data_IF_552004152115
#
_entry.id   IF_552004152115
#
_cell.length_a   1.000
_cell.length_b   1.000
_cell.length_c   1.000
_cell.angle_alpha   90.00
_cell.angle_beta   90.00
_cell.angle_gamma   90.00
#
_symmetry.space_group_name_H-M   'P 1'
#
loop_
_entity.id
_entity.type
_entity.pdbx_description
1 polymer ?
#
# COMPACT_ATOMS: atom_id res chain seq x y z
N UNK A 1 84.49 -10.17 18.14
CA UNK A 1 84.63 -10.63 19.89
C UNK A 1 83.37 -10.10 20.63
N UNK A 2 82.37 -11.84 20.55
CA UNK A 2 81.27 -11.35 21.33
C UNK A 2 80.32 -10.35 21.01
N UNK A 3 78.85 -11.14 20.57
CA UNK A 3 78.02 -12.31 20.43
C UNK A 3 76.79 -12.07 20.34
N UNK A 4 76.69 -13.30 19.30
CA UNK A 4 75.31 -14.08 18.73
C UNK A 4 73.86 -13.35 20.02
N UNK A 5 72.84 -12.68 19.04
CA UNK A 5 71.22 -13.15 19.11
C UNK A 5 70.23 -13.18 17.95
N UNK A 6 70.66 -14.63 17.44
CA UNK A 6 69.53 -14.46 16.42
C UNK A 6 68.13 -15.04 17.08
N UNK A 7 67.25 -13.56 16.34
CA UNK A 7 65.77 -14.21 16.50
C UNK A 7 65.00 -14.95 15.57
N UNK A 8 64.82 -16.12 15.98
CA UNK A 8 63.76 -16.51 14.78
C UNK A 8 62.54 -15.91 15.16
N UNK A 9 61.94 -14.76 14.80
CA UNK A 9 60.49 -14.99 14.81
C UNK A 9 59.72 -16.03 13.65
N UNK A 10 59.01 -17.15 14.00
CA UNK A 10 58.34 -17.81 13.68
C UNK A 10 56.86 -17.49 13.11
N UNK A 11 56.69 -17.91 11.57
CA UNK A 11 55.86 -17.90 10.89
C UNK A 11 54.66 -18.64 11.85
N UNK A 12 53.58 -18.06 12.09
CA UNK A 12 52.03 -18.44 12.30
C UNK A 12 51.38 -18.31 10.74
N UNK A 13 51.20 -19.12 10.49
CA UNK A 13 50.02 -20.28 9.59
C UNK A 13 48.48 -19.87 10.26
N UNK A 14 47.94 -18.74 10.50
CA UNK A 14 46.24 -18.61 10.54
C UNK A 14 45.81 -19.47 9.50
N UNK A 15 45.22 -20.84 9.60
CA UNK A 15 44.30 -20.94 8.78
C UNK A 15 43.00 -20.70 9.29
N UNK A 16 42.43 -19.72 8.57
CA UNK A 16 40.90 -18.89 8.71
C UNK A 16 40.51 -20.48 7.67
N UNK A 17 39.58 -21.00 9.33
CA UNK A 17 38.65 -21.73 8.81
C UNK A 17 37.19 -20.79 8.73
N UNK A 18 36.69 -20.76 7.16
CA UNK A 18 35.55 -20.16 6.40
C UNK A 18 34.41 -21.04 7.19
N UNK A 19 34.21 -20.97 8.44
CA UNK A 19 32.49 -21.27 8.73
C UNK A 19 31.67 -20.93 8.01
N UNK A 20 31.53 -21.22 7.24
CA UNK A 20 30.27 -20.83 6.18
C UNK A 20 28.89 -21.55 6.62
N UNK A 21 28.17 -20.06 7.68
CA UNK A 21 27.41 -20.30 8.01
C UNK A 21 26.26 -20.14 7.31
N UNK A 22 25.86 -21.31 7.03
CA UNK A 22 24.14 -21.62 6.08
C UNK A 22 23.17 -20.66 7.45
N UNK A 23 23.18 -20.03 6.71
CA UNK A 23 21.37 -19.62 6.91
C UNK A 23 20.43 -20.60 7.05
N UNK A 24 20.04 -21.33 7.86
CA UNK A 24 18.75 -22.31 7.83
C UNK A 24 17.63 -21.56 7.68
N UNK A 25 17.05 -21.22 6.44
CA UNK A 25 15.99 -21.13 6.29
C UNK A 25 15.19 -21.57 7.02
N UNK A 26 14.62 -21.40 8.11
CA UNK A 26 13.48 -21.73 8.86
C UNK A 26 12.28 -22.13 7.76
N UNK A 27 12.02 -22.51 6.91
CA UNK A 27 11.03 -22.98 5.80
C UNK A 27 10.16 -24.11 7.02
N UNK A 28 9.42 -23.47 7.86
CA UNK A 28 8.47 -24.38 8.48
C UNK A 28 7.99 -25.20 7.38
N UNK A 29 8.44 -26.59 6.65
CA UNK A 29 7.76 -27.72 6.08
C UNK A 29 7.93 -28.59 7.10
N UNK A 30 6.61 -28.31 8.32
CA UNK A 30 6.23 -29.91 8.34
C UNK A 30 6.13 -30.44 7.00
N UNK A 31 6.68 -31.94 6.92
CA UNK A 31 6.45 -32.82 5.68
C UNK A 31 4.93 -33.27 5.87
N UNK A 32 4.20 -32.40 5.37
CA UNK A 32 2.98 -32.88 5.24
C UNK A 32 2.40 -34.18 4.36
N UNK A 33 2.15 -35.74 5.23
CA UNK A 33 1.84 -37.14 4.54
C UNK A 33 1.05 -36.75 3.21
N UNK A 34 0.96 -37.37 2.42
CA UNK A 34 0.15 -37.22 1.51
C UNK A 34 -1.26 -37.17 1.90
N UNK A 35 -1.92 -38.65 2.76
CA UNK A 35 -3.03 -38.59 3.04
C UNK A 35 -3.37 -36.65 3.80
N UNK A 36 -2.42 -36.32 4.42
CA UNK A 36 -2.73 -35.30 5.71
C UNK A 36 -2.77 -33.88 3.83
N UNK A 37 -2.89 -34.06 3.10
CA UNK A 37 -2.44 -33.20 1.96
C UNK A 37 -3.93 -33.29 1.67
N UNK A 38 -4.69 -34.91 1.15
CA UNK A 38 -5.46 -34.95 0.69
C UNK A 38 -6.67 -34.65 1.91
N UNK A 39 -7.11 -34.59 2.82
CA UNK A 39 -7.75 -34.65 3.81
C UNK A 39 -8.50 -32.93 3.97
N UNK A 40 -7.19 -31.94 3.93
CA UNK A 40 -7.26 -30.58 4.23
C UNK A 40 -7.34 -29.99 2.06
N UNK A 41 -7.23 -30.74 1.13
CA UNK A 41 -6.85 -30.42 -0.04
C UNK A 41 -8.21 -29.78 -0.13
N UNK A 42 -8.40 -28.15 -0.75
CA UNK A 42 -9.91 -27.79 -1.25
C UNK A 42 -9.83 -27.96 -2.85
N UNK A 43 -10.96 -28.25 -3.29
CA UNK A 43 -10.93 -28.05 -4.72
C UNK A 43 -11.86 -26.73 -5.45
N UNK A 44 -12.31 -25.76 -4.58
CA UNK A 44 -12.57 -24.15 -4.68
C UNK A 44 -12.00 -23.69 -3.71
N UNK A 45 -11.72 -22.58 -4.37
CA UNK A 45 -10.92 -21.48 -3.32
C UNK A 45 -10.97 -19.89 -4.34
N UNK A 46 -11.79 -19.59 -2.83
CA UNK A 46 -12.28 -17.84 -3.34
C UNK A 46 -11.60 -17.05 -2.66
N UNK A 47 -11.06 -15.95 -3.59
CA UNK A 47 -10.25 -14.86 -3.75
C UNK A 47 -11.28 -13.81 -3.05
N UNK A 48 -10.91 -12.97 -2.08
CA UNK A 48 -12.16 -11.89 -1.28
C UNK A 48 -10.72 -10.71 -1.42
N UNK A 49 -12.29 -9.85 -1.91
CA UNK A 49 -12.05 -8.07 -1.51
C UNK A 49 -12.95 -7.48 -0.59
N UNK A 50 -12.65 -6.40 -0.50
CA UNK A 50 -13.89 -5.25 -0.06
C UNK A 50 -13.96 -4.47 -1.34
N UNK A 51 -13.74 -4.61 -2.14
CA UNK A 51 -14.09 -4.35 -3.44
C UNK A 51 -13.64 -4.77 -4.39
N UNK A 52 -14.44 -5.10 -5.71
CA UNK A 52 -13.67 -5.62 -6.77
C UNK A 52 -13.75 -4.44 -8.15
N UNK A 53 -13.26 -3.83 -8.97
CA UNK A 53 -13.63 -2.95 -10.11
C UNK A 53 -14.50 -3.32 -11.35
N UNK A 54 -15.11 -2.95 -11.11
CA UNK A 54 -16.30 -3.25 -12.47
C UNK A 54 -15.77 -3.46 -13.99
N UNK A 55 -13.97 -2.52 -14.38
CA UNK A 55 -13.61 -3.00 -15.06
C UNK A 55 -12.76 -4.88 -14.85
N UNK A 56 -13.05 -5.21 -14.07
CA UNK A 56 -12.43 -6.73 -13.94
C UNK A 56 -13.29 -7.91 -14.12
N UNK A 57 -14.48 -7.55 -12.96
CA UNK A 57 -15.81 -8.10 -12.86
C UNK A 57 -17.00 -7.60 -13.21
N UNK A 58 -17.39 -8.72 -14.26
CA UNK A 58 -18.86 -7.98 -15.56
C UNK A 58 -19.54 -9.32 -15.34
N UNK A 59 -20.55 -9.50 -14.44
CA UNK A 59 -21.45 -10.78 -13.87
C UNK A 59 -22.03 -10.88 -15.61
N UNK A 60 -22.27 -9.62 -17.00
CA UNK A 60 -22.82 -10.09 -18.18
C UNK A 60 -22.19 -10.52 -19.22
N UNK A 61 -21.15 -10.90 -19.23
CA UNK A 61 -19.95 -11.24 -19.56
C UNK A 61 -18.91 -12.47 -19.38
N UNK A 62 -19.56 -13.63 -20.01
CA UNK A 62 -19.29 -14.61 -20.12
C UNK A 62 -17.32 -14.96 -20.64
N UNK A 63 -17.24 -13.65 -21.76
CA UNK A 63 -15.41 -13.99 -21.81
C UNK A 63 -14.61 -12.32 -21.17
N UNK A 64 -15.51 -12.00 -19.72
CA UNK A 64 -15.20 -10.98 -18.96
C UNK A 64 -13.71 -11.47 -18.61
N UNK A 65 -12.63 -9.84 -18.11
CA UNK A 65 -11.54 -10.01 -17.54
C UNK A 65 -10.98 -11.42 -16.61
N UNK A 66 -12.20 -10.99 -15.63
CA UNK A 66 -12.16 -12.04 -14.76
C UNK A 66 -12.37 -13.39 -14.88
N UNK A 67 -12.90 -13.74 -15.94
CA UNK A 67 -13.20 -15.43 -16.48
C UNK A 67 -11.84 -15.66 -17.18
N UNK A 68 -11.04 -14.59 -17.76
CA UNK A 68 -9.64 -15.29 -18.17
C UNK A 68 -8.66 -15.08 -17.67
N UNK A 69 -8.90 -14.11 -16.83
CA UNK A 69 -7.95 -14.49 -15.34
C UNK A 69 -8.14 -16.13 -14.60
N UNK A 70 -9.08 -16.24 -13.84
CA UNK A 70 -9.35 -17.47 -13.79
C UNK A 70 -9.12 -18.71 -14.30
N UNK A 71 -9.46 -18.61 -15.60
CA UNK A 71 -8.59 -19.64 -16.89
C UNK A 71 -7.40 -19.54 -16.35
N UNK A 72 -6.68 -18.68 -17.11
CA UNK A 72 -4.74 -18.96 -16.23
C UNK A 72 -4.61 -19.23 -15.23
N UNK A 73 -5.35 -18.66 -14.06
CA UNK A 73 -5.13 -19.06 -12.99
C UNK A 73 -5.37 -20.57 -12.37
N UNK A 74 -6.59 -20.97 -13.13
CA UNK A 74 -6.69 -22.51 -13.08
C UNK A 74 -5.43 -23.69 -13.61
N UNK A 75 -5.40 -22.98 -15.20
CA UNK A 75 -3.60 -23.82 -15.91
C UNK A 75 -2.58 -23.41 -14.57
N UNK A 76 -2.61 -22.60 -14.43
CA UNK A 76 -1.10 -22.28 -13.73
C UNK A 76 -1.13 -23.16 -12.68
N UNK A 77 -1.66 -23.14 -11.57
CA UNK A 77 -2.25 -23.94 -10.63
C UNK A 77 -2.14 -25.66 -10.77
N UNK A 78 -2.84 -26.16 -11.83
CA UNK A 78 -3.00 -27.22 -12.51
C UNK A 78 -1.37 -27.87 -12.84
N UNK A 79 -0.74 -27.13 -13.42
CA UNK A 79 0.28 -27.46 -13.84
C UNK A 79 1.25 -27.40 -12.58
N UNK A 80 1.04 -26.77 -12.01
CA UNK A 80 2.33 -26.86 -10.71
C UNK A 80 1.40 -28.31 -9.73
N UNK A 81 0.61 -28.38 -9.80
CA UNK A 81 -0.40 -29.69 -9.20
C UNK A 81 0.40 -31.06 -9.41
N UNK A 82 -0.04 -31.28 -11.15
CA UNK A 82 0.23 -31.96 -11.97
C UNK A 82 1.44 -32.53 -11.88
N UNK A 83 2.87 -31.54 -11.59
CA UNK A 83 4.11 -31.60 -11.56
C UNK A 83 5.10 -31.96 -10.01
N UNK A 84 4.24 -32.41 -9.29
CA UNK A 84 3.99 -32.72 -7.85
C UNK A 84 3.29 -34.03 -7.09
N UNK A 85 4.71 -35.10 -7.10
CA UNK A 85 4.27 -36.54 -6.70
C UNK A 85 3.12 -36.36 -5.51
N UNK A 86 2.96 -35.37 -4.83
CA UNK A 86 2.36 -35.29 -3.46
C UNK A 86 0.85 -35.10 -3.91
N UNK A 87 0.50 -34.22 -4.88
CA UNK A 87 -0.85 -33.66 -5.32
C UNK A 87 -1.11 -33.89 -6.95
N UNK A 88 -0.33 -34.42 -7.51
CA UNK A 88 -1.18 -34.90 -8.73
C UNK A 88 -1.71 -35.51 -9.19
N UNK A 89 -2.12 -36.54 -7.92
CA UNK A 89 -3.40 -37.16 -8.19
C UNK A 89 -4.89 -36.57 -7.60
N UNK A 90 -4.67 -35.82 -6.87
CA UNK A 90 -5.62 -34.91 -6.35
C UNK A 90 -6.54 -34.09 -6.89
N UNK A 91 -7.57 -34.08 -6.75
CA UNK A 91 -8.80 -33.39 -7.76
C UNK A 91 -8.02 -31.66 -8.25
N UNK A 92 -8.80 -31.22 -8.99
CA UNK A 92 -8.42 -30.08 -9.94
C UNK A 92 -9.29 -29.03 -9.00
N UNK A 93 -8.47 -27.69 -9.06
CA UNK A 93 -8.90 -27.07 -8.28
C UNK A 93 -9.18 -25.38 -8.71
N UNK A 94 -10.86 -25.40 -8.52
CA UNK A 94 -11.63 -24.70 -8.92
C UNK A 94 -11.11 -22.72 -8.70
N UNK A 95 -11.17 -21.95 -9.10
CA UNK A 95 -11.22 -20.55 -8.54
C UNK A 95 -12.52 -19.58 -8.61
N UNK A 96 -12.61 -18.90 -7.74
CA UNK A 96 -13.90 -17.67 -7.62
C UNK A 96 -13.02 -16.06 -7.09
N UNK A 97 -13.97 -15.29 -7.47
CA UNK A 97 -13.71 -13.94 -6.72
C UNK A 97 -15.00 -13.62 -6.16
N UNK A 98 -14.96 -13.09 -4.87
CA UNK A 98 -16.24 -12.77 -3.99
C UNK A 98 -15.76 -11.34 -3.13
N UNK A 99 -16.89 -10.60 -3.22
CA UNK A 99 -16.82 -9.28 -2.12
C UNK A 99 -17.36 -9.33 -0.80
N UNK A 100 -16.59 -9.22 0.24
CA UNK A 100 -17.03 -9.06 1.32
C UNK A 100 -16.63 -7.68 2.43
N UNK A 101 -17.72 -7.14 2.72
CA UNK A 101 -17.55 -5.42 3.00
C UNK A 101 -17.18 -5.31 4.86
N UNK A 102 -17.35 -6.72 4.89
CA UNK A 102 -17.33 -6.39 6.60
C UNK A 102 -15.47 -7.02 6.78
N UNK A 103 -14.67 -5.83 6.94
CA UNK A 103 -13.23 -5.77 7.05
C UNK A 103 -12.98 -6.28 8.70
N UNK A 104 -13.65 -5.90 9.28
CA UNK A 104 -13.29 -6.69 10.65
C UNK A 104 -13.62 -7.85 11.57
N UNK A 105 -14.26 -9.01 10.37
CA UNK A 105 -14.49 -10.11 10.43
C UNK A 105 -13.37 -11.20 10.03
N UNK A 106 -12.39 -10.45 9.23
CA UNK A 106 -11.62 -11.32 7.80
C UNK A 106 -10.74 -11.81 8.86
N UNK A 107 -10.38 -11.76 10.03
CA UNK A 107 -9.19 -12.56 10.58
C UNK A 107 -9.66 -13.60 11.51
N UNK A 108 -10.96 -13.13 12.01
CA UNK A 108 -12.00 -14.24 12.40
C UNK A 108 -12.34 -15.14 11.46
N UNK A 109 -12.92 -15.30 9.94
CA UNK A 109 -12.99 -15.78 9.32
C UNK A 109 -11.93 -16.73 8.77
N UNK A 110 -11.42 -16.00 8.66
CA UNK A 110 -9.64 -16.71 8.56
C UNK A 110 -9.12 -18.04 9.58
N UNK A 111 -9.49 -17.25 10.46
CA UNK A 111 -9.25 -18.21 12.00
C UNK A 111 -9.85 -19.45 12.26
N UNK A 112 -11.35 -19.19 11.86
CA UNK A 112 -12.60 -20.04 12.16
C UNK A 112 -12.15 -20.94 11.10
N UNK A 113 -11.41 -21.09 9.81
CA UNK A 113 -11.97 -22.25 8.65
C UNK A 113 -12.67 -22.30 8.17
N UNK A 114 -13.61 -20.49 7.31
CA UNK A 114 -14.71 -20.40 6.72
C UNK A 114 -14.11 -20.68 5.30
N UNK A 115 -15.18 -22.16 4.73
CA UNK A 115 -14.37 -22.70 3.54
C UNK A 115 -14.73 -21.91 2.65
N UNK A 116 -15.98 -20.74 2.63
CA UNK A 116 -16.60 -19.68 1.48
C UNK A 116 -15.61 -18.65 1.19
N UNK A 117 -14.70 -18.67 1.81
CA UNK A 117 -13.74 -17.58 2.12
C UNK A 117 -12.37 -18.09 2.17
N UNK A 118 -11.28 -18.35 1.57
CA UNK A 118 -10.35 -19.26 1.40
C UNK A 118 -9.21 -17.95 1.52
N UNK A 119 -8.96 -17.00 0.85
CA UNK A 119 -8.12 -15.91 0.80
C UNK A 119 -8.40 -14.34 0.74
N UNK A 120 -8.45 -13.98 2.02
CA UNK A 120 -8.38 -12.31 1.76
C UNK A 120 -7.52 -11.58 1.06
N UNK A 121 -7.69 -10.57 0.64
CA UNK A 121 -6.65 -9.62 0.46
C UNK A 121 -6.95 -8.50 0.71
N UNK A 122 -6.44 -7.73 2.18
CA UNK A 122 -6.32 -6.97 2.32
C UNK A 122 -5.10 -6.18 3.19
N UNK A 123 -5.55 -4.83 3.33
CA UNK A 123 -4.45 -3.75 4.09
C UNK A 123 -3.89 -4.46 5.13
N UNK A 124 -2.92 -4.22 5.44
CA UNK A 124 -2.24 -4.78 6.65
C UNK A 124 -3.29 -4.29 8.24
N UNK A 125 -3.63 -2.53 8.06
CA UNK A 125 -4.40 -2.27 9.33
C UNK A 125 -5.59 -2.98 9.25
N UNK A 126 -5.96 -4.04 8.76
CA UNK A 126 -7.05 -5.03 8.56
C UNK A 126 -7.09 -5.80 9.94
N UNK A 127 -5.53 -6.55 9.60
CA UNK A 127 -4.97 -7.68 10.72
C UNK A 127 -3.82 -6.85 11.80
N UNK A 128 -3.90 -5.47 12.21
CA UNK A 128 -2.49 -5.31 12.85
C UNK A 128 -3.01 -5.55 13.98
N UNK A 129 -4.12 -5.32 14.29
CA UNK A 129 -4.11 -5.77 16.42
C UNK A 129 -4.52 -7.32 16.31
N UNK A 130 -4.60 -7.92 15.37
CA UNK A 130 -4.24 -9.65 15.60
C UNK A 130 -2.93 -10.19 15.71
N UNK A 131 -1.87 -9.28 14.62
CA UNK A 131 -0.21 -8.99 15.00
C UNK A 131 0.28 -8.69 15.48
N UNK A 132 0.31 -7.22 16.19
CA UNK A 132 0.73 -6.41 16.73
C UNK A 132 -0.10 -6.02 18.24
N UNK A 133 1.26 -6.76 19.67
CA UNK A 133 0.14 -6.10 20.75
C UNK A 133 1.17 -6.07 22.00
N UNK A 134 1.15 -5.39 22.87
CA UNK A 134 2.00 -4.73 23.46
C UNK A 134 3.77 -4.83 22.75
N UNK A 135 3.62 -3.67 22.16
CA UNK A 135 4.08 -3.34 21.01
C UNK A 135 5.36 -4.55 20.88
N UNK A 136 4.73 -6.03 20.56
CA UNK A 136 5.79 -7.12 19.99
C UNK A 136 4.94 -7.60 19.08
N UNK A 137 5.49 -8.09 18.29
CA UNK A 137 5.07 -8.83 17.25
C UNK A 137 4.23 -10.35 17.64
N UNK A 138 3.06 -10.38 17.26
CA UNK A 138 2.61 -12.20 17.65
C UNK A 138 2.96 -13.41 16.69
N UNK A 139 3.77 -13.99 17.07
CA UNK A 139 3.84 -15.16 16.16
C UNK A 139 2.76 -16.58 16.15
N UNK A 140 2.18 -16.39 17.26
CA UNK A 140 1.12 -17.18 17.37
C UNK A 140 -0.05 -16.90 16.85
N UNK A 141 0.21 -17.75 15.31
CA UNK A 141 -1.75 -17.57 14.60
C UNK A 141 -1.45 -19.13 13.84
N UNK A 142 -2.59 -19.50 13.22
CA UNK A 142 -2.95 -20.79 12.35
C UNK A 142 -3.23 -20.02 10.61
N UNK A 143 -3.39 -18.92 10.45
CA UNK A 143 -3.95 -18.44 9.49
C UNK A 143 -2.71 -18.55 8.23
N UNK A 144 -2.87 -18.58 7.23
CA UNK A 144 -1.86 -18.87 5.95
C UNK A 144 -1.37 -17.64 5.35
N UNK A 145 0.00 -17.61 5.51
CA UNK A 145 0.42 -16.45 4.75
C UNK A 145 0.83 -17.14 3.60
N UNK A 146 -0.18 -16.36 2.41
CA UNK A 146 0.13 -16.58 0.85
C UNK A 146 1.27 -15.62 0.14
N UNK A 147 0.80 -14.14 0.08
CA UNK A 147 1.68 -13.45 -0.48
C UNK A 147 1.41 -12.03 0.16
N UNK A 148 2.53 -11.30 -0.25
CA UNK A 148 3.05 -10.13 -1.00
C UNK A 148 2.22 -9.39 -1.82
N UNK A 149 1.51 -8.19 -2.15
CA UNK A 149 1.40 -7.79 -2.95
C UNK A 149 2.50 -6.55 -3.29
N UNK A 150 2.54 -5.90 -4.64
CA UNK A 150 3.39 -5.40 -5.02
C UNK A 150 1.88 -4.40 -6.21
N UNK A 151 2.81 -3.12 -6.34
CA UNK A 151 1.71 -2.22 -7.49
C UNK A 151 3.09 -1.54 -8.13
N UNK A 152 2.53 -1.10 -9.12
CA UNK A 152 3.59 -0.24 -9.95
C UNK A 152 3.68 1.00 -9.14
N UNK A 153 4.85 1.08 -8.93
CA UNK A 153 5.54 2.62 -8.80
C UNK A 153 4.81 3.79 -9.60
N UNK A 154 4.91 4.98 -8.97
CA UNK A 154 4.55 6.23 -9.53
C UNK A 154 5.70 6.88 -9.90
N UNK A 155 6.25 7.80 -10.91
CA UNK A 155 6.92 8.57 -11.87
C UNK A 155 7.70 9.20 -10.64
N UNK A 156 6.95 9.83 -9.53
CA UNK A 156 7.43 10.83 -8.99
C UNK A 156 7.84 10.56 -7.45
N UNK A 157 7.90 8.69 -7.31
CA UNK A 157 8.60 7.83 -6.21
C UNK A 157 10.35 7.41 -6.73
N UNK A 158 11.11 7.54 -5.63
CA UNK A 158 12.23 7.25 -5.70
C UNK A 158 12.70 6.04 -5.11
N UNK A 159 12.14 6.06 -3.46
CA UNK A 159 12.33 4.71 -3.00
C UNK A 159 11.53 4.20 -2.24
N UNK A 160 11.19 3.12 -1.92
CA UNK A 160 10.09 2.93 -0.87
C UNK A 160 10.82 3.53 0.63
N UNK A 161 12.23 3.29 0.82
CA UNK A 161 12.46 3.86 2.33
C UNK A 161 12.54 5.15 2.47
N UNK A 162 11.58 5.93 1.96
CA UNK A 162 11.26 7.26 2.35
C UNK A 162 10.74 7.43 3.77
N UNK A 163 11.38 8.27 4.79
CA UNK A 163 10.28 8.44 5.62
C UNK A 163 10.72 9.84 6.61
N UNK A 164 9.34 10.12 7.56
CA UNK A 164 9.29 11.57 7.89
C UNK A 164 11.16 11.53 8.54
N UNK A 165 11.48 12.94 8.55
CA UNK A 165 12.52 13.47 9.27
C UNK A 165 12.23 14.69 10.02
N UNK A 166 11.55 15.85 9.31
CA UNK A 166 11.21 17.18 10.07
C UNK A 166 10.23 17.79 9.04
N UNK A 167 9.49 17.47 8.27
CA UNK A 167 8.66 18.13 7.74
C UNK A 167 8.84 19.41 6.78
N UNK A 168 10.02 19.72 6.90
CA UNK A 168 10.64 21.07 5.96
C UNK A 168 10.82 20.98 4.49
N UNK A 169 11.06 21.74 3.76
CA UNK A 169 11.43 21.33 2.43
C UNK A 169 12.60 20.82 2.06
N UNK A 170 13.46 20.49 2.84
CA UNK A 170 14.31 19.08 2.22
C UNK A 170 13.92 17.98 2.96
N UNK A 171 12.92 17.68 4.02
CA UNK A 171 12.48 16.38 3.80
C UNK A 171 12.19 15.72 3.16
N UNK A 172 12.59 14.48 3.03
CA UNK A 172 12.26 13.47 1.61
C UNK A 172 11.19 13.13 1.49
N UNK A 173 9.81 13.10 2.14
CA UNK A 173 8.55 13.09 2.00
C UNK A 173 7.80 14.21 1.22
N UNK A 174 8.61 15.53 1.62
CA UNK A 174 8.43 17.15 0.54
C UNK A 174 8.77 17.18 -0.38
N UNK A 175 9.88 16.28 -0.63
CA UNK A 175 10.43 16.44 -1.82
C UNK A 175 9.62 15.54 -3.10
N UNK A 176 9.24 14.39 -2.25
CA UNK A 176 8.10 13.64 -3.22
C UNK A 176 7.21 14.06 -3.45
N UNK A 177 6.39 14.75 -2.60
CA UNK A 177 5.38 15.49 -2.87
C UNK A 177 5.38 16.49 -4.03
N UNK A 178 6.28 17.90 -4.24
CA UNK A 178 7.14 18.46 -4.79
C UNK A 178 7.03 18.10 -6.19
N UNK A 179 7.55 16.67 -6.18
CA UNK A 179 7.68 15.96 -7.73
C UNK A 179 6.64 15.60 -8.20
N UNK A 180 5.69 14.97 -7.00
CA UNK A 180 3.94 14.96 -7.48
C UNK A 180 3.48 15.87 -8.31
N UNK A 181 3.65 17.11 -7.46
CA UNK A 181 2.72 18.03 -8.20
C UNK A 181 3.21 18.83 -9.63
N UNK A 182 4.81 18.71 -9.62
CA UNK A 182 5.27 18.73 -10.89
C UNK A 182 4.87 17.78 -12.20
N UNK A 183 5.22 16.68 -11.69
CA UNK A 183 4.59 15.43 -12.20
C UNK A 183 3.22 15.59 -13.08
N UNK A 184 2.10 15.59 -12.82
CA UNK A 184 0.51 16.04 -12.36
C UNK A 184 0.65 17.53 -13.58
N UNK A 185 1.44 18.04 -13.71
CA UNK A 185 0.76 19.20 -14.01
C UNK A 185 1.96 19.91 -15.59
N UNK A 186 3.44 18.98 -15.41
CA UNK A 186 4.04 19.13 -16.33
C UNK A 186 4.09 18.69 -17.40
N UNK A 187 3.29 17.04 -17.17
CA UNK A 187 3.02 15.82 -18.20
C UNK A 187 1.66 16.24 -18.74
N UNK A 188 0.86 16.66 -18.04
CA UNK A 188 -0.55 16.73 -18.43
C UNK A 188 -0.48 18.71 -19.44
N UNK A 189 -0.20 19.48 -19.10
CA UNK A 189 -0.34 20.66 -19.17
C UNK A 189 -1.10 21.39 -18.67
N UNK A 190 -2.03 20.63 -17.85
CA UNK A 190 -3.34 21.20 -17.72
C UNK A 190 -3.26 21.15 -16.09
N UNK A 191 -4.15 21.39 -15.00
CA UNK A 191 -4.37 20.99 -13.49
C UNK A 191 -5.48 20.16 -13.95
N UNK A 192 -5.61 19.35 -12.41
CA UNK A 192 -7.12 18.75 -12.33
C UNK A 192 -7.92 19.77 -12.03
N UNK A 193 -8.98 19.83 -12.54
CA UNK A 193 -10.12 19.14 -13.07
C UNK A 193 -9.96 18.99 -14.46
N UNK A 194 -9.28 19.94 -15.09
CA UNK A 194 -9.41 19.44 -16.51
C UNK A 194 -8.28 18.60 -17.44
N UNK A 195 -7.80 17.77 -16.69
CA UNK A 195 -7.50 16.46 -17.60
C UNK A 195 -7.98 15.94 -18.32
N UNK A 196 -9.42 16.06 -18.54
CA UNK A 196 -10.20 15.48 -20.02
C UNK A 196 -9.80 16.58 -21.31
N UNK A 197 -9.22 17.31 -20.98
CA UNK A 197 -8.45 18.34 -22.06
C UNK A 197 -7.43 18.14 -22.36
N UNK A 198 -6.49 16.85 -21.51
CA UNK A 198 -5.39 16.89 -21.91
C UNK A 198 -5.05 15.75 -23.12
N UNK A 199 -4.21 15.72 -24.50
CA UNK A 199 -4.25 14.55 -24.82
C UNK A 199 -3.18 13.48 -24.73
N UNK A 200 -2.46 14.11 -23.84
CA UNK A 200 -1.46 13.18 -23.19
C UNK A 200 -1.28 12.34 -21.93
N UNK A 201 -3.07 12.31 -21.90
CA UNK A 201 -3.33 11.50 -20.66
C UNK A 201 -3.99 10.25 -21.54
N UNK A 202 -3.73 8.75 -21.13
CA UNK A 202 -4.54 7.73 -21.50
C UNK A 202 -4.76 7.11 -19.99
N UNK A 203 -6.33 6.81 -20.12
CA UNK A 203 -7.13 5.91 -19.08
C UNK A 203 -7.47 4.58 -19.50
N UNK A 204 -6.55 3.59 -18.99
CA UNK A 204 -6.58 2.38 -19.53
C UNK A 204 -7.46 1.84 -18.86
N UNK A 205 -9.01 2.17 -18.36
CA UNK A 205 -9.73 1.59 -17.77
C UNK A 205 -9.83 1.65 -16.44
N UNK A 206 -8.66 1.55 -15.75
CA UNK A 206 -8.52 1.78 -14.59
C UNK A 206 -7.83 2.66 -13.49
N UNK A 207 -6.76 3.24 -14.18
CA UNK A 207 -6.00 4.65 -13.62
C UNK A 207 -5.33 5.09 -15.63
N UNK A 208 -4.89 6.38 -14.90
CA UNK A 208 -4.00 6.94 -15.79
C UNK A 208 -2.53 6.49 -15.88
N UNK A 209 -2.47 6.16 -16.64
CA UNK A 209 -0.89 5.22 -16.77
C UNK A 209 0.29 5.76 -16.98
N UNK A 210 -0.07 6.77 -17.88
CA UNK A 210 1.37 7.79 -17.95
C UNK A 210 2.26 8.38 -16.39
N UNK A 211 1.05 8.35 -15.55
CA UNK A 211 2.30 8.31 -14.25
C UNK A 211 2.79 7.04 -13.19
N UNK A 212 2.66 6.03 -13.92
CA UNK A 212 3.37 4.63 -13.34
C UNK A 212 4.67 4.83 -13.88
N UNK A 213 5.79 4.21 -13.98
CA UNK A 213 7.41 3.87 -13.96
C UNK A 213 7.02 2.52 -14.96
N UNK A 214 6.92 2.29 -15.80
CA UNK A 214 6.69 0.69 -16.51
C UNK A 214 7.75 -0.59 -15.81
N UNK A 215 6.86 -1.59 -15.25
CA UNK A 215 7.71 -2.71 -14.62
C UNK A 215 8.46 -2.31 -13.32
N UNK A 216 8.56 -1.16 -13.20
CA UNK A 216 9.09 -0.70 -11.65
C UNK A 216 7.76 -0.91 -10.29
N UNK A 217 7.86 -1.88 -9.82
CA UNK A 217 7.48 -2.47 -8.82
C UNK A 217 8.08 -1.71 -7.52
N UNK A 218 6.51 -1.08 -5.94
CA UNK A 218 7.10 -1.20 -4.81
C UNK A 218 6.00 -2.10 -4.09
N UNK A 219 6.60 -2.02 -3.00
CA UNK A 219 6.14 -3.25 -1.63
C UNK A 219 5.33 -1.86 -0.99
N UNK A 220 5.28 -0.50 -1.41
CA UNK A 220 4.62 0.29 -0.44
C UNK A 220 3.36 1.29 -1.12
N UNK A 221 2.72 1.92 -0.25
CA UNK A 221 1.64 2.55 -0.93
C UNK A 221 1.99 3.98 0.57
N UNK A 222 1.41 5.51 0.48
CA UNK A 222 1.30 6.59 1.23
C UNK A 222 -0.18 6.57 1.13
N UNK A 223 -0.29 7.64 2.15
CA UNK A 223 -1.21 8.97 2.44
C UNK A 223 -0.47 10.30 2.18
N UNK A 224 -1.34 10.78 1.77
CA UNK A 224 -1.21 12.81 1.34
C UNK A 224 -1.44 13.36 2.15
N UNK A 225 -0.99 14.53 2.85
CA UNK A 225 -2.04 15.71 2.94
C UNK A 225 -1.95 16.75 2.00
N UNK A 226 -3.12 16.71 1.11
CA UNK A 226 -3.88 18.14 0.00
C UNK A 226 -3.74 19.24 0.82
N UNK A 227 -3.44 20.47 0.52
CA UNK A 227 -3.85 21.64 0.54
C UNK A 227 -4.42 22.31 -0.85
N UNK A 228 -5.45 23.66 -0.61
CA UNK A 228 -6.21 24.62 -2.00
C UNK A 228 -5.86 25.54 -1.07
N UNK A 229 -6.01 26.75 -2.51
CA UNK A 229 -6.15 27.88 -2.68
C UNK A 229 -5.38 28.15 -3.26
N UNK A 230 -5.01 29.93 -3.75
CA UNK A 230 -4.31 30.28 -4.62
C UNK A 230 -2.89 30.29 -3.79
N UNK A 231 -1.72 30.51 -4.48
CA UNK A 231 -0.49 30.52 -4.47
C UNK A 231 -0.22 30.94 -2.65
N UNK A 232 -0.86 32.48 -2.37
CA UNK A 232 -1.06 33.25 -1.34
C UNK A 232 -1.41 32.41 -0.43
N UNK A 233 -2.31 31.51 -0.84
CA UNK A 233 -3.12 31.04 0.76
C UNK A 233 -2.00 29.59 0.99
N UNK A 234 -1.47 28.91 -0.23
CA UNK A 234 -1.28 27.61 -0.29
C UNK A 234 0.15 27.99 0.35
N UNK A 235 1.10 28.72 0.46
CA UNK A 235 1.98 29.55 0.87
C UNK A 235 1.97 30.10 2.50
N UNK A 236 0.67 30.17 2.57
CA UNK A 236 0.48 30.65 4.14
C UNK A 236 -0.07 29.12 5.18
N UNK A 237 -0.94 28.12 4.56
CA UNK A 237 -1.16 26.73 4.71
C UNK A 237 0.64 26.22 5.31
N UNK A 238 1.48 26.13 4.05
CA UNK A 238 3.00 26.14 4.37
C UNK A 238 3.90 26.51 5.20
N UNK A 239 3.49 27.66 5.33
CA UNK A 239 4.36 28.92 6.69
C UNK A 239 3.89 27.63 7.89
N UNK A 240 2.46 27.86 8.12
CA UNK A 240 2.35 28.01 9.46
C UNK A 240 2.35 26.01 10.00
N UNK A 241 2.48 25.37 8.95
CA UNK A 241 3.27 24.06 8.77
C UNK A 241 4.96 23.81 9.15
N UNK A 242 5.36 24.76 8.35
CA UNK A 242 6.97 24.58 8.65
C UNK A 242 7.38 25.26 10.19
N UNK A 243 6.60 26.31 10.36
CA UNK A 243 6.68 26.79 11.41
C UNK A 243 6.13 26.07 12.76
N UNK A 244 5.51 25.10 12.60
CA UNK A 244 4.70 23.66 13.67
C UNK A 244 3.64 24.48 14.07
N UNK A 245 2.77 25.36 13.93
CA UNK A 245 2.10 26.06 14.51
C UNK A 245 0.45 25.14 14.33
N UNK A 246 0.19 24.46 14.99
CA UNK A 246 -0.58 23.85 15.62
C UNK A 246 -2.14 24.65 15.18
N UNK A 247 -1.81 25.55 16.33
CA UNK A 247 -3.83 26.23 15.84
C UNK A 247 -3.74 27.34 15.16
N UNK A 248 -3.23 27.33 13.97
CA UNK A 248 -3.08 28.18 12.85
C UNK A 248 -3.21 27.06 11.57
N UNK A 249 -2.15 26.07 11.58
CA UNK A 249 -2.97 25.11 11.07
C UNK A 249 -4.16 24.31 10.74
N UNK A 250 -4.38 23.85 11.59
CA UNK A 250 -5.99 23.18 11.67
C UNK A 250 -7.15 24.31 11.13
N UNK A 251 -6.70 25.93 11.54
CA UNK A 251 -7.88 26.91 11.39
C UNK A 251 -8.25 26.77 9.87
N UNK A 252 -7.35 26.59 8.86
CA UNK A 252 -7.44 26.31 7.49
C UNK A 252 -8.88 24.93 7.03
N UNK A 253 -8.85 24.08 8.03
CA UNK A 253 -10.09 23.12 7.89
C UNK A 253 -9.32 22.01 7.57
N UNK A 254 -9.33 21.05 8.20
CA UNK A 254 -9.38 19.75 7.67
C UNK A 254 -10.57 19.11 7.16
N UNK A 255 -10.88 18.15 5.93
CA UNK A 255 -11.30 17.11 5.81
C UNK A 255 -10.76 16.00 5.32
N UNK A 256 -11.36 14.57 6.03
CA UNK A 256 -11.26 13.37 6.11
C UNK A 256 -12.79 12.77 5.89
N UNK A 257 -12.84 11.44 5.32
CA UNK A 257 -14.26 10.96 5.28
C UNK A 257 -14.36 9.65 6.88
N UNK A 258 -13.82 9.33 6.90
CA UNK A 258 -13.21 7.85 7.52
C UNK A 258 -12.44 7.47 8.53
N UNK A 259 -12.45 7.41 9.54
CA UNK A 259 -10.96 7.18 10.49
C UNK A 259 -10.76 5.75 10.44
N UNK A 260 -11.27 4.74 10.06
CA UNK A 260 -11.05 3.51 9.76
C UNK A 260 -10.18 3.61 8.91
N UNK A 261 -9.82 4.66 8.04
CA UNK A 261 -9.21 4.16 6.54
C UNK A 261 -7.86 4.67 6.39
N UNK A 262 -6.49 3.75 6.38
CA UNK A 262 -5.46 4.16 6.70
C UNK A 262 -4.38 5.21 6.02
N UNK A 263 -4.68 4.98 4.66
CA UNK A 263 -3.54 5.80 3.71
C UNK A 263 -5.23 7.24 3.61
N UNK A 264 -6.15 7.34 3.89
CA UNK A 264 -6.89 8.78 4.19
C UNK A 264 -7.31 9.05 5.40
N UNK A 265 -6.58 8.68 6.59
CA UNK A 265 -6.79 9.29 7.78
C UNK A 265 -5.28 8.85 8.88
N UNK A 266 -5.39 7.67 8.99
CA UNK A 266 -4.69 7.49 9.81
C UNK A 266 -2.60 7.35 9.87
N UNK A 267 -2.74 7.51 8.56
CA UNK A 267 -0.98 7.88 8.80
C UNK A 267 -1.09 9.42 8.30
N UNK A 268 -1.86 9.73 8.16
CA UNK A 268 -2.03 11.82 8.04
C UNK A 268 -1.69 12.04 10.42
N UNK A 269 -2.57 11.57 10.33
CA UNK A 269 -2.86 11.22 12.12
C UNK A 269 -1.90 11.16 12.71
N UNK A 270 -1.00 10.45 12.37
CA UNK A 270 0.55 10.08 12.51
C UNK A 270 1.49 10.70 12.64
N UNK A 271 1.73 11.54 11.25
CA UNK A 271 2.47 12.39 10.75
C UNK A 271 2.01 13.50 11.30
N UNK A 272 1.12 14.08 11.45
CA UNK A 272 0.40 15.40 12.51
C UNK A 272 0.78 15.12 13.96
N UNK A 273 1.14 14.40 14.45
CA UNK A 273 1.48 13.65 15.77
C UNK A 273 2.26 14.23 15.76
N UNK A 274 3.34 13.58 14.67
CA UNK A 274 5.23 13.48 14.60
C UNK A 274 5.37 15.01 14.79
N UNK A 275 5.07 15.89 13.46
CA UNK A 275 4.98 17.17 13.36
C UNK A 275 5.15 18.14 14.04
N UNK A 276 3.72 18.05 15.15
CA UNK A 276 3.24 19.32 15.71
C UNK A 276 3.88 18.95 17.09
N UNK A 277 4.16 18.22 17.22
CA UNK A 277 4.59 17.02 18.74
C UNK A 277 3.87 17.18 19.83
N UNK A 278 2.60 16.32 19.23
CA UNK A 278 1.35 15.65 19.59
C UNK A 278 1.40 14.06 19.97
N UNK A 279 0.99 13.46 20.84
CA UNK A 279 0.27 12.41 20.73
C UNK A 279 -0.65 12.09 19.42
N UNK A 280 -1.28 11.05 18.87
CA UNK A 280 -2.13 10.18 18.33
C UNK A 280 -3.91 10.55 18.90
N UNK A 281 -3.56 10.42 20.57
CA UNK A 281 -4.52 10.59 21.17
C UNK A 281 -4.99 12.14 20.88
N UNK A 282 -4.28 13.19 21.38
CA UNK A 282 -4.81 14.57 21.33
C UNK A 282 -5.29 15.01 20.28
N UNK A 283 -4.75 14.42 19.13
CA UNK A 283 -5.07 14.67 17.30
C UNK A 283 -6.55 14.43 17.32
N UNK A 284 -6.79 13.29 17.76
CA UNK A 284 -8.08 12.37 17.56
C UNK A 284 -9.27 12.99 18.52
N UNK A 285 -8.75 13.00 19.50
CA UNK A 285 -9.45 14.30 20.40
C UNK A 285 -9.83 15.74 19.79
N UNK A 286 -8.89 16.05 18.76
CA UNK A 286 -8.82 17.26 18.67
C UNK A 286 -10.29 17.53 17.11
N UNK A 287 -10.18 16.41 16.55
CA UNK A 287 -10.98 15.86 15.44
C UNK A 287 -12.15 15.28 16.05
N UNK A 288 -12.86 15.05 17.15
CA UNK A 288 -13.65 14.63 17.77
C UNK A 288 -14.32 16.03 18.57
N UNK A 289 -13.79 16.98 18.83
CA UNK A 289 -14.39 17.81 19.48
C UNK A 289 -15.01 19.01 19.13
N UNK A 290 -15.71 18.28 17.78
CA UNK A 290 -16.99 19.36 17.29
C UNK A 290 -16.47 20.61 16.67
N UNK A 291 -14.99 20.63 16.52
CA UNK A 291 -14.46 22.27 16.36
C UNK A 291 -15.21 22.73 14.82
N UNK A 292 -15.42 23.58 14.77
CA UNK A 292 -16.07 24.15 12.86
C UNK A 292 -15.20 23.76 11.81
N UNK A 293 -14.35 23.85 12.19
CA UNK A 293 -12.89 23.25 10.51
C UNK A 293 -12.45 22.20 11.07
N UNK A 294 -13.04 20.98 11.25
CA UNK A 294 -13.04 20.08 11.12
C UNK A 294 -14.17 19.67 10.29
N UNK A 295 -14.20 18.65 8.90
CA UNK A 295 -15.24 18.30 8.16
C UNK A 295 -15.10 16.72 8.02
N UNK A 296 -15.01 16.07 9.02
CA UNK A 296 -15.63 14.55 8.94
C UNK A 296 -16.66 14.26 8.04
N UNK A 297 -16.57 12.89 7.53
CA UNK A 297 -17.60 12.22 7.11
C UNK A 297 -17.65 12.49 4.96
N UNK A 298 -16.91 13.60 5.01
CA UNK A 298 -16.90 13.75 3.06
C UNK A 298 -15.29 13.33 2.41
N UNK A 299 -15.74 13.24 1.15
CA UNK A 299 -14.51 12.75 0.94
C UNK A 299 -13.64 14.05 0.82
N UNK A 300 -12.59 13.66 0.19
CA UNK A 300 -11.41 14.88 -0.07
C UNK A 300 -11.99 15.44 -1.01
N UNK A 301 -12.06 14.57 -2.32
CA UNK A 301 -12.62 15.24 -3.73
C UNK A 301 -13.45 16.10 -4.04
N UNK A 302 -14.48 15.92 -2.75
CA UNK A 302 -16.10 16.15 -2.59
C UNK A 302 -16.00 17.77 -2.39
N UNK A 303 -15.08 17.72 -1.61
CA UNK A 303 -15.36 19.16 -0.49
C UNK A 303 -13.85 19.99 -1.20
N UNK A 304 -13.19 20.11 -0.65
CA UNK A 304 -11.29 20.25 -0.70
C UNK A 304 -11.59 22.11 -2.31
N UNK A 305 -11.51 23.12 -0.89
CA UNK A 305 -11.14 24.57 -1.83
C UNK A 305 -13.08 24.53 -2.10
N UNK A 306 -13.99 23.81 -1.69
CA UNK A 306 -15.74 24.17 -1.93
C UNK A 306 -16.16 25.34 -0.55
N UNK A 307 -16.97 26.70 -1.02
CA UNK A 307 -17.59 27.02 0.02
C UNK A 307 -18.25 25.89 0.72
N UNK A 308 -18.57 25.96 2.27
CA UNK A 308 -19.79 25.44 3.07
C UNK A 308 -20.35 26.01 4.15
N UNK A 309 -21.01 26.47 4.68
CA UNK A 309 -22.23 27.15 5.87
C UNK A 309 -20.25 28.26 6.02
N UNK A 310 -20.36 28.86 5.18
CA UNK A 310 -19.19 30.31 5.07
C UNK A 310 -17.82 29.99 5.61
N UNK A 311 -17.08 28.65 5.46
CA UNK A 311 -16.33 28.36 5.49
C UNK A 311 -15.47 27.26 4.38
N UNK A 312 -14.55 27.23 4.15
CA UNK A 312 -14.47 26.69 2.80
C UNK A 312 -12.66 26.00 3.37
N UNK A 313 -12.60 24.61 3.52
CA UNK A 313 -11.82 23.94 3.93
C UNK A 313 -10.92 23.78 3.00
N UNK A 314 -9.65 23.70 3.60
CA UNK A 314 -8.41 24.06 2.50
C UNK A 314 -7.48 22.83 2.56
N UNK A 315 -7.30 21.73 3.73
CA UNK A 315 -6.47 20.63 3.82
C UNK A 315 -7.68 19.41 4.28
N UNK A 316 -6.95 18.62 3.34
CA UNK A 316 -7.31 17.22 2.99
C UNK A 316 -6.79 15.71 3.43
N UNK A 317 -7.18 14.81 3.60
CA UNK A 317 -6.62 13.69 3.58
C UNK A 317 -6.58 12.61 2.32
N UNK A 318 -6.00 12.05 2.08
CA UNK A 318 -6.21 10.75 0.88
C UNK A 318 -4.93 10.22 0.61
N UNK A 319 -5.19 9.36 0.05
CA UNK A 319 -4.25 8.29 -0.63
C UNK A 319 -3.46 8.85 -1.64
N UNK A 320 -1.83 8.52 -1.46
CA UNK A 320 -1.13 9.10 -2.82
C UNK A 320 -1.57 8.91 -4.18
N UNK A 321 -1.13 10.02 -5.29
CA UNK A 321 -1.90 9.41 -6.41
C UNK A 321 -2.87 9.48 -6.86
N UNK A 322 -4.51 9.89 -5.71
CA UNK A 322 -5.45 9.45 -5.93
C UNK A 322 -6.04 10.21 -6.99
N UNK A 323 -5.50 10.75 -7.85
CA UNK A 323 -5.91 11.37 -8.91
C UNK A 323 -5.89 10.31 -10.06
N UNK A 324 -5.00 9.38 -10.26
CA UNK A 324 -4.69 8.64 -11.17
C UNK A 324 -5.30 7.67 -11.34
N UNK A 325 -6.32 7.22 -10.18
CA UNK A 325 -7.36 6.18 -10.07
C UNK A 325 -9.25 6.86 -10.20
N UNK A 326 -8.76 7.94 -9.92
CA UNK A 326 -10.01 8.97 -10.32
C UNK A 326 -10.56 9.70 -11.69
N UNK A 327 -11.34 8.94 -12.70
CA UNK A 327 -10.90 9.25 -14.00
C UNK A 327 -12.23 10.64 -14.00
N UNK A 328 -11.39 11.39 -14.54
CA UNK A 328 -11.81 13.03 -15.16
C UNK A 328 -12.86 12.82 -16.16
N UNK A 329 -14.21 13.33 -15.97
CA UNK A 329 -14.67 13.95 -17.06
C UNK A 329 -15.37 15.28 -16.67
N UNK A 330 -15.37 15.71 -18.53
CA UNK A 330 -15.71 17.09 -18.49
C UNK A 330 -16.70 17.93 -17.59
N UNK A 331 -17.56 17.05 -17.34
CA UNK A 331 -18.97 17.96 -16.29
C UNK A 331 -18.69 17.06 -14.67
N UNK A 332 -17.13 16.72 -14.37
CA UNK A 332 -16.42 16.25 -12.44
C UNK A 332 -16.40 17.54 -12.10
N UNK A 333 -16.76 17.39 -10.89
CA UNK A 333 -16.81 18.73 -9.91
C UNK A 333 -15.87 17.55 -8.71
N UNK A 334 -15.05 16.77 -9.10
CA UNK A 334 -14.14 16.15 -8.35
C UNK A 334 -13.05 17.33 -8.13
N UNK A 335 -12.31 17.43 -6.85
CA UNK A 335 -11.21 17.95 -6.76
C UNK A 335 -11.51 19.67 -7.57
N UNK A 336 -12.39 20.03 -8.16
CA UNK A 336 -12.96 21.42 -8.59
C UNK A 336 -12.97 22.45 -7.17
N UNK A 337 -11.90 23.42 -6.85
CA UNK A 337 -11.99 24.53 -6.17
C UNK A 337 -13.02 25.22 -6.69
N UNK A 338 -14.08 25.92 -5.76
CA UNK A 338 -14.87 27.49 -5.98
C UNK A 338 -14.65 28.38 -6.51
N UNK A 339 -13.29 28.80 -6.74
CA UNK A 339 -12.53 29.58 -7.87
C UNK A 339 -11.24 29.06 -8.50
N UNK A 340 -11.86 28.09 -8.95
CA UNK A 340 -10.94 27.41 -9.73
C UNK A 340 -11.26 28.09 -10.96
N UNK A 341 -10.40 28.69 -11.89
CA UNK A 341 -10.54 29.15 -13.01
C UNK A 341 -9.65 28.06 -14.38
N UNK A 342 -10.41 28.01 -15.21
CA UNK A 342 -10.26 27.27 -16.39
C UNK A 342 -9.29 27.75 -17.12
N UNK A 343 -8.42 27.27 -17.86
CA UNK A 343 -7.40 27.52 -19.13
C UNK A 343 -6.60 28.40 -18.77
N UNK A 344 -6.37 28.80 -17.27
CA UNK A 344 -5.34 29.22 -16.78
C UNK A 344 -3.93 28.18 -17.08
N UNK A 345 -2.86 29.25 -16.63
CA UNK A 345 -1.11 27.83 -17.09
C UNK A 345 -1.09 27.47 -15.84
N UNK A 346 -0.66 26.15 -15.74
CA UNK A 346 -0.74 25.26 -14.07
C UNK A 346 -0.03 26.50 -13.10
N UNK A 347 0.63 27.20 -13.75
CA UNK A 347 1.44 27.78 -12.43
C UNK A 347 1.27 29.47 -12.52
N UNK A 348 -0.24 29.60 -13.13
CA UNK A 348 -0.76 31.23 -12.37
C UNK A 348 -1.32 31.05 -10.89
N UNK A 349 -0.48 31.82 -10.34
CA UNK A 349 -0.46 32.18 -8.97
C UNK A 349 -1.99 32.39 -8.70
N UNK A 350 -2.81 32.94 -9.48
CA UNK A 350 -3.85 33.68 -9.26
C UNK A 350 -4.65 32.46 -8.71
N UNK A 351 -4.66 31.36 -9.93
CA UNK A 351 -5.50 30.16 -9.79
C UNK A 351 -5.65 29.39 -8.07
N UNK A 352 -7.12 28.62 -8.31
CA UNK A 352 -7.23 28.07 -6.84
C UNK A 352 -7.15 26.43 -7.27
N UNK A 353 -6.30 26.04 -7.05
CA UNK A 353 -6.10 24.62 -7.12
C UNK A 353 -5.09 23.89 -6.05
N UNK A 354 -5.77 22.66 -6.02
CA UNK A 354 -5.38 21.49 -4.94
C UNK A 354 -3.62 20.98 -5.75
N UNK A 355 -3.22 21.29 -4.34
CA UNK A 355 -1.96 20.46 -4.33
C UNK A 355 -1.29 19.30 -3.26
N UNK A 356 -0.08 18.94 -3.52
CA UNK A 356 0.20 18.05 -2.00
C UNK A 356 1.24 19.03 -1.46
N UNK A 357 0.89 18.66 -0.14
CA UNK A 357 1.93 19.50 0.76
C UNK A 357 3.37 18.36 1.01
N UNK A 358 2.58 17.36 1.76
CA UNK A 358 3.50 16.22 1.97
C UNK A 358 2.71 15.20 1.86
N UNK A 359 3.71 13.80 1.49
CA UNK A 359 3.13 12.48 1.28
C UNK A 359 3.34 11.90 3.22
N UNK A 360 2.86 10.96 3.62
CA UNK A 360 3.02 10.09 4.96
C UNK A 360 4.36 8.92 4.56
N UNK A 361 4.41 8.56 5.77
CA UNK A 361 5.60 7.70 6.06
C UNK A 361 4.68 6.23 5.57
N UNK A 362 5.85 5.52 4.74
CA UNK A 362 5.21 4.31 3.92
C UNK A 362 4.44 3.26 4.77
N UNK A 363 3.43 2.61 4.19
CA UNK A 363 2.86 1.48 4.59
C UNK A 363 3.14 0.15 3.82
N UNK A 364 3.32 -1.19 4.28
CA UNK A 364 3.09 -2.34 2.96
C UNK A 364 1.85 -2.33 2.37
N UNK A 365 2.17 -2.43 1.08
CA UNK A 365 0.73 -2.78 0.02
C UNK A 365 -0.19 -3.92 0.73
N UNK A 366 -1.40 -3.93 -0.34
CA UNK A 366 -2.05 -5.60 0.88
C UNK A 366 -1.39 -6.46 0.90
N UNK A 367 -1.97 -7.43 1.60
CA UNK A 367 -1.65 -9.00 2.15
C UNK A 367 -2.89 -10.10 1.54
N UNK A 368 -1.88 -11.07 0.90
CA UNK A 368 -3.43 -12.54 1.10
C UNK A 368 -2.94 -13.17 2.09
N UNK A 369 -3.77 -13.29 3.10
CA UNK A 369 -3.64 -14.12 4.05
C UNK A 369 -4.72 -15.11 3.97
N UNK A 370 -4.47 -16.67 3.73
CA UNK A 370 -5.39 -17.87 3.46
C UNK A 370 -5.68 -18.78 5.06
N UNK A 371 -6.89 -18.98 4.79
CA UNK A 371 -7.91 -19.48 6.13
C UNK A 371 -6.97 -20.97 6.58
N UNK A 372 -6.65 -21.36 7.93
CA UNK A 372 -6.22 -21.74 8.78
C UNK A 372 -6.28 -23.62 8.70
N UNK A 373 -7.25 -23.92 8.01
CA UNK A 373 -7.08 -25.28 7.39
C UNK A 373 -7.28 -25.97 6.13
N UNK A 374 -6.41 -24.51 5.13
CA UNK A 374 -5.59 -25.13 4.14
C UNK A 374 -4.62 -25.91 4.30
N UNK A 375 -4.07 -27.02 3.37
CA UNK A 375 -2.54 -27.34 3.68
C UNK A 375 -1.46 -26.53 3.40
N UNK A 376 -0.85 -26.89 4.04
CA UNK A 376 0.85 -26.24 3.24
C UNK A 376 1.02 -26.71 2.07
N UNK A 377 0.98 -28.00 1.48
CA UNK A 377 1.07 -27.66 0.05
C UNK A 377 0.36 -27.21 -0.60
N UNK A 378 -0.65 -27.14 -0.65
CA UNK A 378 -1.71 -25.92 -1.31
C UNK A 378 -1.27 -25.29 -1.36
N UNK A 379 -1.36 -24.25 0.26
CA UNK A 379 -0.61 -22.57 0.54
C UNK A 379 0.59 -22.84 -0.76
N UNK A 380 1.18 -23.84 -0.44
CA UNK A 380 2.80 -23.53 -1.83
C UNK A 380 2.73 -23.66 -2.65
N UNK A 381 1.62 -23.94 -3.49
CA UNK A 381 1.14 -24.39 -5.19
C UNK A 381 0.61 -22.90 -5.14
N UNK A 382 -1.23 -22.32 -3.98
CA UNK A 382 -1.09 -21.06 -4.00
C UNK A 382 -0.12 -19.91 -4.83
N UNK A 383 1.02 -19.79 -3.68
CA UNK A 383 1.75 -18.74 -3.43
C UNK A 383 2.50 -18.85 -4.66
N UNK A 384 3.38 -20.04 -5.45
CA UNK A 384 3.69 -20.49 -6.25
C UNK A 384 2.86 -20.06 -7.95
N UNK A 385 1.91 -20.14 -7.57
CA UNK A 385 0.53 -19.97 -9.05
C UNK A 385 0.86 -18.51 -9.08
N UNK A 386 0.48 -17.79 -8.33
CA UNK A 386 0.19 -16.02 -8.03
C UNK A 386 1.81 -15.57 -8.37
N UNK A 387 2.61 -15.87 -7.50
CA UNK A 387 3.89 -15.10 -7.96
C UNK A 387 4.57 -15.52 -9.32
N UNK A 388 4.07 -16.71 -9.97
CA UNK A 388 4.74 -17.42 -11.12
C UNK A 388 4.29 -16.55 -12.62
N UNK A 389 2.88 -15.45 -11.93
CA UNK A 389 2.37 -13.93 -13.00
C UNK A 389 3.36 -13.36 -13.08
N UNK A 390 3.57 -12.71 -14.37
CA UNK A 390 4.85 -11.43 -14.95
C UNK A 390 3.59 -10.35 -14.76
N UNK A 391 3.77 -9.01 -14.61
CA UNK A 391 2.60 -7.76 -15.05
C UNK A 391 1.79 -8.02 -15.93
N UNK A 392 1.72 -8.09 -16.92
CA UNK A 392 1.54 -8.56 -18.32
C UNK A 392 -0.33 -9.46 -17.79
N UNK A 393 0.77 -11.08 -17.59
CA UNK A 393 -0.64 -11.77 -16.99
C UNK A 393 -1.31 -11.50 -16.55
N UNK A 394 -0.60 -11.03 -15.50
CA UNK A 394 -1.61 -10.65 -13.67
C UNK A 394 -2.91 -8.97 -14.41
N UNK A 395 -3.81 -10.28 -15.23
CA UNK A 395 -5.39 -9.15 -15.34
C UNK A 395 -6.04 -8.55 -14.27
N UNK A 396 -5.48 -8.91 -13.07
CA UNK A 396 -6.44 -8.97 -12.04
C UNK A 396 -5.87 -7.68 -11.14
N UNK A 397 -4.40 -7.45 -11.36
CA UNK A 397 -3.54 -6.64 -11.11
C UNK A 397 -3.69 -5.26 -11.84
N UNK A 398 -3.71 -4.92 -13.04
CA UNK A 398 -4.27 -4.12 -13.73
C UNK A 398 -5.36 -3.20 -13.45
N UNK A 399 -6.36 -4.05 -12.51
CA UNK A 399 -7.69 -3.64 -12.03
C UNK A 399 -7.87 -2.96 -10.32
N UNK A 400 -6.73 -3.86 -9.79
CA UNK A 400 -6.35 -3.54 -8.50
C UNK A 400 -5.51 -2.85 -7.89
N UNK A 401 -4.74 -2.52 -8.79
CA UNK A 401 -3.25 -2.34 -8.31
C UNK A 401 -2.39 -3.40 -7.55
N UNK A 402 -2.74 -4.78 -7.85
CA UNK A 402 -2.23 -5.78 -7.12
C UNK A 402 -1.36 -6.29 -8.62
N UNK A 403 -0.11 -5.68 -8.26
CA UNK A 403 0.78 -5.63 -9.74
C UNK A 403 1.35 -7.14 -10.04
N UNK A 404 1.84 -7.49 -8.73
CA UNK A 404 2.65 -8.55 -8.84
C UNK A 404 2.68 -9.33 -7.60
N UNK A 405 2.65 -10.34 -7.52
CA UNK A 405 2.37 -11.16 -5.96
C UNK A 405 4.01 -12.06 -5.60
N UNK A 406 4.28 -11.62 -4.49
CA UNK A 406 5.75 -12.08 -3.68
C UNK A 406 4.98 -13.20 -2.96
N UNK A 407 5.85 -14.04 -2.61
CA UNK A 407 6.11 -15.07 -1.99
C UNK A 407 6.32 -14.25 -0.06
N UNK A 408 5.52 -14.94 0.55
CA UNK A 408 5.65 -14.54 1.78
C UNK A 408 5.68 -15.36 3.09
N UNK A 409 6.97 -15.14 3.61
CA UNK A 409 7.25 -16.21 4.47
C UNK A 409 6.89 -14.99 6.51
N UNK A 410 7.12 -15.68 7.05
CA UNK A 410 7.08 -15.28 8.54
C UNK A 410 7.75 -13.86 8.39
N UNK A 411 9.53 -13.62 8.56
CA UNK A 411 10.27 -12.54 8.74
C UNK A 411 10.04 -11.58 8.01
N UNK A 412 9.40 -11.94 6.84
CA UNK A 412 9.33 -10.65 6.00
C UNK A 412 7.55 -9.67 5.89
N UNK A 413 6.89 -10.74 6.67
CA UNK A 413 5.56 -10.59 7.55
C UNK A 413 5.68 -9.76 8.24
N UNK A 414 6.70 -10.17 9.27
CA UNK A 414 6.89 -9.34 10.68
C UNK A 414 7.67 -7.89 10.36
N UNK A 415 8.57 -7.59 9.47
CA UNK A 415 8.47 -6.58 8.64
C UNK A 415 7.84 -5.59 8.31
N UNK A 416 6.90 -5.83 7.23
CA UNK A 416 5.70 -5.34 6.76
C UNK A 416 4.72 -5.04 8.05
N UNK A 417 4.26 -5.88 9.51
CA UNK A 417 3.76 -5.57 10.16
C UNK A 417 4.33 -4.46 10.58
N UNK A 418 6.00 -4.40 11.13
CA UNK A 418 6.16 -3.24 11.60
C UNK A 418 5.53 -1.84 11.07
N UNK A 419 6.32 -2.03 9.69
CA UNK A 419 6.25 -1.35 8.94
C UNK A 419 5.17 -0.28 8.92
N UNK A 420 3.64 -1.19 8.99
CA UNK A 420 2.27 -0.81 9.10
C UNK A 420 2.41 0.03 10.70
N UNK A 421 3.00 -0.30 11.38
CA UNK A 421 2.89 0.12 12.71
C UNK A 421 3.53 1.36 12.73
N UNK A 422 4.10 1.52 12.38
CA UNK A 422 5.13 2.69 11.86
C UNK A 422 4.73 4.08 11.18
N UNK A 423 3.69 3.72 10.24
CA UNK A 423 2.70 4.16 9.28
C UNK A 423 1.64 4.74 10.35
N UNK A 424 1.33 4.02 10.98
CA UNK A 424 -0.19 4.32 12.27
C UNK A 424 0.41 4.73 13.41
N UNK A 425 1.43 4.77 13.79
CA UNK A 425 1.86 5.54 15.22
C UNK A 425 2.88 6.54 15.52
N UNK A 426 3.49 6.64 15.91
CA UNK A 426 4.81 7.43 16.27
C UNK A 426 5.84 6.64 15.96
N UNK A 427 6.37 5.48 16.32
CA UNK A 427 7.08 4.57 16.58
C UNK A 427 8.06 4.70 15.23
N UNK A 428 9.53 4.46 15.26
CA UNK A 428 10.43 3.99 14.40
C UNK A 428 11.04 2.87 14.51
N UNK A 429 10.41 2.14 13.65
CA UNK A 429 10.58 0.45 13.75
C UNK A 429 11.39 -0.33 12.68
N UNK A 430 11.66 0.34 11.62
CA UNK A 430 12.26 -0.23 10.16
C UNK A 430 12.96 1.41 9.51
N UNK A 431 14.39 0.77 9.36
CA UNK A 431 14.81 1.73 8.26
C UNK A 431 14.90 1.56 6.58
N UNK A 432 14.72 0.32 7.03
CA UNK A 432 14.87 0.05 5.20
C UNK A 432 13.97 -1.34 4.52
N UNK A 433 13.17 -1.02 3.52
CA UNK A 433 12.04 -2.06 3.30
C UNK A 433 13.19 -3.08 1.76
N UNK A 434 13.00 -3.75 2.37
CA UNK A 434 13.62 -5.04 1.54
C UNK A 434 13.03 -5.58 0.59
N UNK A 435 13.01 -5.90 -0.94
CA UNK A 435 12.36 -6.45 -1.74
C UNK A 435 11.95 -8.05 -1.05
N UNK A 436 11.03 -8.76 -1.27
CA UNK A 436 10.57 -9.91 -0.61
C UNK A 436 11.21 -10.63 -2.13
N UNK A 437 12.61 -11.61 -1.86
CA UNK A 437 12.99 -12.27 -2.69
C UNK A 437 12.21 -13.58 -3.35
N UNK A 438 12.17 -13.28 -4.56
CA UNK A 438 11.32 -14.30 -5.65
C UNK A 438 12.67 -15.68 -4.99
N UNK A 439 11.99 -16.76 -4.35
CA UNK A 439 12.52 -17.72 -4.67
C UNK A 439 12.42 -18.49 -5.43
#
# INVERSE_FOLDING_TARGET
MIKKKIFMLGASLLASIFASSSCTTTTISSKESKDEIAKKWDSKITIVNSWINPGFKDDKNPNSIENQFIKLLKARFKSFKDSDPLTKNLPDVDFSFDVDYDKNSYFSKLENNDKNKDIYIANYTTYINNFWQNNQFNKEFDVKLIAQTSTLKFNWQTKDSLFYVDGQDSDPLRQQAQRNNIEWVQKTNVDYPDWHKSDKLTFDGSKYSNFYQPNQLTFVYRGVIFISGDKAKRDEITKDWNDKNWEKFVKHGIIFKDKSKSGSYKYQVALLARHFNKTIKEINEYFESGAKEIFNGTKAQDQIGKESNSFTPRIAFDDEGVYNWTRNKKDSNLFKTSKYQENKPYDDDNNDVVRVLIATNPAPYDVAIGRSGLSNKQVELLTKTLNSLSIEENLYGKYTGYNKFYALNLDNFEKFIKLQVQAETKLDLIKEIEEPKND
#
